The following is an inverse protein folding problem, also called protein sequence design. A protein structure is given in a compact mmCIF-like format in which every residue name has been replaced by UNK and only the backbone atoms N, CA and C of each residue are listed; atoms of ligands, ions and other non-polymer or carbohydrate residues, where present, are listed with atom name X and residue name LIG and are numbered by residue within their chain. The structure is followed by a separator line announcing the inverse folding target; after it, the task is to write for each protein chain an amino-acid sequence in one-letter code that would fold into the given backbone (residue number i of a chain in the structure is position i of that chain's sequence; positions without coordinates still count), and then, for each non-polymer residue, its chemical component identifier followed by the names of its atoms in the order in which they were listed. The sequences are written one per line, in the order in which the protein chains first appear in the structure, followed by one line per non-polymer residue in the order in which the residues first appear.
data_IF_260734596511
#
_entry.id   IF_260734596511
#
_cell.length_a   1.000
_cell.length_b   1.000
_cell.length_c   1.000
_cell.angle_alpha   90.00
_cell.angle_beta   90.00
_cell.angle_gamma   90.00
#
_symmetry.space_group_name_H-M   'P 1'
#
loop_
_entity.id
_entity.type
_entity.pdbx_description
1 polymer ?
#
# COMPACT_ATOMS: atom_id res chain seq x y z
N UNK A 1 -43.13 -3.55 13.82
CA UNK A 1 -42.08 -4.79 13.89
C UNK A 1 -40.69 -4.03 14.09
N UNK A 2 -40.08 -3.36 14.24
CA UNK A 2 -38.99 -3.17 14.50
C UNK A 2 -37.67 -3.81 14.58
N UNK A 3 -37.08 -4.03 13.37
CA UNK A 3 -35.91 -5.25 13.45
C UNK A 3 -34.40 -4.44 14.36
N UNK A 4 -34.33 -3.79 15.58
CA UNK A 4 -33.51 -3.70 16.08
C UNK A 4 -32.29 -4.29 15.78
N UNK A 5 -31.54 -3.80 15.04
CA UNK A 5 -30.27 -4.44 14.23
C UNK A 5 -29.53 -4.11 14.96
N UNK A 6 -28.88 -5.16 16.32
CA UNK A 6 -27.97 -5.40 17.66
C UNK A 6 -26.41 -4.77 16.38
N UNK A 7 -25.74 -3.57 16.83
CA UNK A 7 -24.49 -3.11 16.21
C UNK A 7 -23.60 -4.47 16.19
N UNK A 8 -23.38 -4.66 15.58
CA UNK A 8 -22.07 -5.50 15.74
C UNK A 8 -21.09 -5.59 16.09
N UNK A 9 -20.65 -5.21 17.32
CA UNK A 9 -19.24 -4.93 18.24
C UNK A 9 -18.28 -5.41 17.44
N UNK A 10 -18.06 -4.85 15.94
CA UNK A 10 -16.71 -4.86 15.31
C UNK A 10 -15.69 -4.45 16.36
N UNK A 11 -14.72 -5.43 16.66
CA UNK A 11 -13.49 -5.40 17.06
C UNK A 11 -12.49 -4.67 16.51
N UNK A 12 -11.77 -3.74 17.37
CA UNK A 12 -11.21 -2.51 16.67
C UNK A 12 -9.55 -2.85 16.84
N UNK A 13 -8.82 -2.53 16.37
CA UNK A 13 -7.14 -2.61 16.51
C UNK A 13 -6.75 -1.88 15.82
N UNK A 14 -5.33 -1.51 16.99
CA UNK A 14 -4.65 -0.06 15.94
C UNK A 14 -3.72 -0.68 15.01
N UNK A 15 -3.36 0.32 14.48
CA UNK A 15 -2.26 -0.04 13.25
C UNK A 15 -0.56 -0.03 14.09
N UNK A 16 -0.89 0.73 15.00
CA UNK A 16 0.12 0.85 16.06
C UNK A 16 0.53 -0.82 16.32
N UNK A 17 0.10 -1.81 16.55
CA UNK A 17 0.35 -3.43 16.50
C UNK A 17 1.36 -3.52 15.46
N UNK A 18 1.50 -2.80 13.89
CA UNK A 18 2.19 -3.44 12.76
C UNK A 18 3.67 -2.29 13.24
N UNK A 19 4.02 -1.59 14.17
CA UNK A 19 4.99 -0.99 14.28
C UNK A 19 6.47 -1.51 14.05
N UNK A 20 6.41 -2.41 15.05
CA UNK A 20 7.54 -3.18 15.16
C UNK A 20 8.04 -3.86 14.00
N UNK A 21 7.24 -4.26 12.92
CA UNK A 21 7.46 -5.03 11.79
C UNK A 21 7.39 -4.64 10.52
N UNK A 22 7.05 -2.97 10.62
CA UNK A 22 7.36 -2.25 9.81
C UNK A 22 8.88 -1.07 9.90
N UNK A 23 9.59 -1.25 11.24
CA UNK A 23 10.68 -1.27 11.56
C UNK A 23 11.67 -2.45 11.31
N UNK A 24 11.27 -3.15 11.48
CA UNK A 24 12.00 -4.62 10.96
C UNK A 24 12.53 -3.86 9.29
N UNK A 25 11.31 -3.90 8.71
CA UNK A 25 10.77 -3.89 7.18
C UNK A 25 12.11 -2.72 6.71
N UNK A 26 12.05 -1.72 7.25
CA UNK A 26 12.76 -0.93 6.61
C UNK A 26 14.08 -0.68 7.48
N UNK A 27 14.53 -1.64 8.33
CA UNK A 27 15.93 -1.41 8.91
C UNK A 27 16.21 -0.97 9.79
N UNK A 28 14.82 -0.16 10.56
CA UNK A 28 14.97 0.94 11.73
C UNK A 28 14.88 0.26 12.84
N UNK A 29 15.48 -0.71 13.34
CA UNK A 29 15.67 -1.67 14.33
C UNK A 29 16.44 -0.95 15.98
N UNK A 30 17.17 -0.15 15.68
CA UNK A 30 17.81 0.22 17.02
C UNK A 30 16.60 1.36 18.25
N UNK A 31 16.44 0.49 18.96
CA UNK A 31 15.01 0.91 20.23
C UNK A 31 15.80 2.49 20.94
N UNK A 32 17.13 2.54 20.90
CA UNK A 32 17.91 3.42 21.45
C UNK A 32 17.97 4.92 20.49
N UNK A 33 18.21 4.68 19.42
CA UNK A 33 18.04 5.36 18.45
C UNK A 33 17.54 5.60 17.09
N UNK A 34 16.40 5.25 17.16
CA UNK A 34 14.81 5.12 16.20
C UNK A 34 15.53 6.46 15.21
N UNK A 35 15.55 5.87 13.89
CA UNK A 35 15.84 7.08 12.69
C UNK A 35 14.09 7.71 12.37
N UNK A 36 13.01 7.40 12.50
CA UNK A 36 11.99 7.40 12.50
C UNK A 36 10.95 7.66 13.30
N UNK A 37 10.53 8.37 13.80
CA UNK A 37 9.23 8.90 14.53
C UNK A 37 8.09 7.90 14.17
N UNK A 38 7.58 7.42 15.22
CA UNK A 38 6.35 6.65 15.54
C UNK A 38 5.02 6.61 15.14
N UNK A 39 4.80 8.40 14.71
CA UNK A 39 3.89 9.03 14.24
C UNK A 39 4.06 8.95 12.42
N UNK A 40 5.30 9.01 12.07
CA UNK A 40 5.30 9.31 10.78
C UNK A 40 5.16 7.41 10.46
N UNK A 41 5.44 6.72 11.08
CA UNK A 41 5.21 5.36 10.54
C UNK A 41 3.95 4.78 10.44
N UNK A 42 2.67 5.25 11.75
CA UNK A 42 1.68 5.23 12.12
C UNK A 42 0.85 6.25 10.44
N UNK A 43 1.30 6.83 10.15
CA UNK A 43 0.62 7.95 8.74
C UNK A 43 0.93 7.16 7.81
N UNK A 44 2.22 6.73 7.53
CA UNK A 44 2.52 5.43 6.67
C UNK A 44 1.73 4.11 6.35
N UNK A 45 1.36 3.91 7.90
CA UNK A 45 0.44 2.47 7.42
C UNK A 45 -0.86 2.88 7.05
N UNK A 46 -1.55 4.26 7.93
CA UNK A 46 -2.33 4.78 7.33
C UNK A 46 -3.13 5.01 6.26
N UNK A 47 -1.66 5.71 5.33
CA UNK A 47 -2.00 5.65 3.85
C UNK A 47 -1.70 4.38 3.16
N UNK A 48 -1.01 3.45 3.42
CA UNK A 48 -1.16 2.19 2.85
C UNK A 48 -2.49 1.78 3.04
N UNK A 49 -2.97 1.35 3.93
CA UNK A 49 -4.91 1.05 4.14
C UNK A 49 -5.27 1.45 3.34
N UNK A 50 -5.49 2.71 3.35
CA UNK A 50 -5.97 3.62 2.35
C UNK A 50 -6.05 3.65 0.84
N UNK A 51 -5.29 2.90 0.61
CA UNK A 51 -4.44 3.30 -0.88
C UNK A 51 -4.59 1.39 -1.29
N UNK A 52 -4.68 0.51 -0.20
CA UNK A 52 -4.76 -0.80 -0.40
C UNK A 52 -6.43 -1.12 -0.29
N UNK A 53 -7.22 -0.28 -0.18
CA UNK A 53 -8.84 -0.44 0.26
C UNK A 53 -9.21 -1.10 -1.11
N UNK A 54 -9.15 -0.68 -2.05
CA UNK A 54 -9.65 -0.85 -3.49
C UNK A 54 -9.20 -2.31 -3.80
N UNK A 55 -8.04 -2.71 -3.89
CA UNK A 55 -7.67 -3.82 -3.60
C UNK A 55 -8.06 -5.24 -3.07
N UNK A 56 -8.52 -4.64 -2.19
CA UNK A 56 -8.29 -5.37 -0.41
C UNK A 56 -10.63 -5.46 -0.58
N UNK A 57 -11.30 -5.13 -1.97
CA UNK A 57 -12.41 -4.75 -2.13
C UNK A 57 -13.38 -4.50 -0.80
N UNK A 58 -12.74 -3.11 0.08
CA UNK A 58 -13.27 -2.22 1.10
C UNK A 58 -13.49 -3.00 2.53
N UNK A 59 -12.60 -4.53 2.38
CA UNK A 59 -12.29 -5.42 3.62
C UNK A 59 -12.41 -5.18 4.82
N UNK A 60 -11.76 -3.29 5.35
CA UNK A 60 -11.38 -2.75 6.23
C UNK A 60 -11.71 -1.65 5.88
N UNK A 61 -12.33 -0.89 7.57
CA UNK A 61 -12.99 0.22 7.50
C UNK A 61 -11.26 0.97 8.75
N UNK A 62 -10.97 2.42 8.27
CA UNK A 62 -9.62 2.97 8.54
C UNK A 62 -10.46 4.34 9.39
N UNK A 63 -10.57 4.42 10.81
CA UNK A 63 -10.76 6.00 10.96
C UNK A 63 -9.87 7.14 10.66
N UNK A 64 -10.27 7.78 11.66
CA UNK A 64 -8.72 9.12 11.31
C UNK A 64 -7.55 8.81 12.05
N UNK A 65 -7.96 8.50 13.56
CA UNK A 65 -7.24 7.64 14.55
C UNK A 65 -6.27 6.71 14.22
N UNK A 66 -6.13 5.95 13.13
CA UNK A 66 -5.24 4.70 12.76
C UNK A 66 -6.20 3.42 13.38
N UNK A 67 -7.05 3.70 13.37
CA UNK A 67 -7.93 2.34 14.37
C UNK A 67 -8.58 1.53 13.07
N UNK A 68 -8.55 0.32 13.41
CA UNK A 68 -9.35 -0.39 12.01
C UNK A 68 -9.77 -1.13 12.28
N UNK A 69 -11.06 -1.48 12.09
CA UNK A 69 -11.87 -2.38 11.84
C UNK A 69 -12.82 -3.30 10.20
N UNK A 70 -13.24 -4.74 10.69
CA UNK A 70 -13.67 -5.45 9.73
C UNK A 70 -14.71 -4.39 9.46
N UNK A 71 -15.25 -4.49 7.80
CA UNK A 71 -16.30 -3.66 7.15
C UNK A 71 -17.46 -4.53 7.62
N UNK A 72 -18.88 -4.84 7.96
CA UNK A 72 -19.66 -5.40 8.34
C UNK A 72 -20.43 -5.81 6.92
N UNK A 73 -20.24 -5.29 6.08
CA UNK A 73 -20.93 -5.36 4.84
C UNK A 73 -20.13 -6.72 3.89
N UNK A 74 -18.94 -6.60 4.38
CA UNK A 74 -17.88 -7.61 3.68
C UNK A 74 -17.76 -8.93 4.18
N UNK A 75 -18.63 -9.98 3.62
CA UNK A 75 -18.98 -10.96 3.61
C UNK A 75 -17.31 -11.91 3.27
N UNK A 76 -16.48 -11.95 3.24
CA UNK A 76 -15.65 -12.87 2.42
C UNK A 76 -14.19 -13.28 2.91
N UNK A 77 -14.68 -13.03 4.40
CA UNK A 77 -13.34 -12.98 5.58
C UNK A 77 -13.05 -14.33 5.31
N UNK A 78 -11.83 -14.91 5.11
CA UNK A 78 -11.30 -16.55 5.29
C UNK A 78 -11.02 -16.61 6.86
N UNK A 79 -10.74 -15.97 7.84
CA UNK A 79 -10.60 -15.83 8.96
C UNK A 79 -11.28 -15.47 10.42
N UNK A 80 -11.59 -16.70 10.47
CA UNK A 80 -12.13 -16.33 12.26
C UNK A 80 -11.52 -14.78 12.79
N UNK A 81 -11.88 -13.80 13.37
CA UNK A 81 -11.35 -13.26 13.85
C UNK A 81 -11.41 -12.73 15.57
N UNK A 82 -12.05 -13.61 16.01
CA UNK A 82 -11.07 -14.25 17.63
C UNK A 82 -9.84 -14.95 17.46
N UNK A 83 -9.32 -15.58 16.39
CA UNK A 83 -8.46 -16.22 16.15
C UNK A 83 -7.16 -15.70 15.54
N UNK A 84 -7.50 -15.02 14.60
CA UNK A 84 -6.46 -14.07 13.85
C UNK A 84 -6.22 -12.48 13.91
N UNK A 85 -7.69 -12.11 14.81
CA UNK A 85 -7.60 -10.83 14.75
C UNK A 85 -8.49 -9.82 13.74
N UNK A 86 -8.38 -8.90 13.63
CA UNK A 86 -9.34 -7.87 12.85
C UNK A 86 -8.69 -7.92 11.39
N UNK A 87 -7.25 -7.52 11.08
CA UNK A 87 -6.35 -7.55 9.71
C UNK A 87 -6.20 -9.15 9.89
N UNK A 88 -6.38 -9.90 8.60
CA UNK A 88 -6.05 -11.06 8.15
C UNK A 88 -4.38 -10.94 8.12
N UNK A 89 -3.65 -12.57 8.63
CA UNK A 89 -2.33 -12.03 8.40
C UNK A 89 -1.94 -11.92 7.05
N UNK A 90 -2.55 -12.77 5.59
CA UNK A 90 -2.10 -12.29 4.52
C UNK A 90 -2.06 -10.92 4.06
N UNK A 91 -3.39 -9.58 4.77
CA UNK A 91 -2.98 -8.58 3.94
C UNK A 91 -2.07 -7.40 5.05
N UNK A 92 -1.66 -7.92 6.40
CA UNK A 92 -0.80 -7.66 7.35
C UNK A 92 0.51 -7.17 6.32
N UNK A 93 0.90 -8.48 5.89
CA UNK A 93 2.22 -8.15 5.38
C UNK A 93 2.58 -7.05 3.81
N UNK A 94 1.21 -6.74 3.26
CA UNK A 94 0.85 -6.03 1.71
C UNK A 94 0.58 -4.60 2.68
N UNK A 95 0.40 -4.61 3.78
CA UNK A 95 0.00 -3.07 4.29
C UNK A 95 1.17 -2.34 4.49
N UNK A 96 2.29 -3.52 5.57
CA UNK A 96 3.82 -2.95 5.91
C UNK A 96 4.59 -3.21 4.28
N UNK A 97 4.53 -3.43 3.60
CA UNK A 97 5.21 -3.56 2.56
C UNK A 97 5.01 -1.83 1.76
N UNK A 98 3.82 -1.93 1.83
CA UNK A 98 3.45 -0.67 1.28
C UNK A 98 3.45 0.38 1.88
N UNK A 99 3.22 0.93 3.34
CA UNK A 99 4.01 1.51 4.12
C UNK A 99 5.62 2.03 3.90
N UNK A 100 6.13 0.83 3.82
CA UNK A 100 7.66 0.96 3.86
C UNK A 100 7.90 1.42 2.76
N UNK A 101 7.69 1.14 1.72
CA UNK A 101 8.04 1.91 0.14
C UNK A 101 7.42 3.23 0.54
N UNK A 102 5.95 3.72 1.23
CA UNK A 102 6.52 5.28 1.19
C UNK A 102 6.99 5.96 2.41
N UNK A 103 7.59 5.10 3.68
CA UNK A 103 8.82 5.84 4.55
C UNK A 103 10.21 5.96 3.44
N UNK A 104 9.99 5.21 2.72
CA UNK A 104 11.30 5.19 2.17
C UNK A 104 11.39 6.03 0.53
N UNK A 105 10.22 6.12 -0.20
CA UNK A 105 9.93 7.19 -1.08
C UNK A 105 10.02 8.23 -0.41
N UNK A 106 9.59 9.20 0.38
CA UNK A 106 8.90 10.27 1.21
C UNK A 106 10.60 10.61 1.56
N UNK A 107 11.19 10.12 1.96
CA UNK A 107 13.08 10.01 2.09
C UNK A 107 13.59 10.61 1.06
N UNK A 108 13.09 10.49 -0.25
CA UNK A 108 13.93 10.89 -1.45
C UNK A 108 13.47 12.44 -1.87
N UNK A 109 12.42 12.73 -1.39
CA UNK A 109 12.09 14.40 -1.27
C UNK A 109 13.13 15.25 -0.70
N UNK A 110 13.60 14.45 0.58
CA UNK A 110 14.35 15.25 1.82
C UNK A 110 15.79 15.12 1.02
N UNK A 111 16.32 14.55 0.80
CA UNK A 111 17.45 13.78 0.04
C UNK A 111 17.60 14.53 -1.64
N UNK A 112 16.35 15.48 -2.20
CA UNK A 112 16.71 15.87 -3.18
C UNK A 112 16.69 17.34 -3.04
N UNK A 113 16.80 17.54 -1.54
CA UNK A 113 16.85 18.83 -1.41
C UNK A 113 18.72 19.26 -0.80
N UNK A 114 18.93 18.10 -0.46
CA UNK A 114 20.50 18.17 -0.12
C UNK A 114 21.26 17.63 -1.58
N UNK A 115 20.73 17.31 -2.84
CA UNK A 115 21.04 17.80 -4.05
C UNK A 115 21.08 18.51 -4.63
N UNK A 116 20.63 19.85 -4.22
CA UNK A 116 20.33 21.00 -5.16
C UNK A 116 21.38 21.68 -4.53
N UNK A 117 22.26 21.40 -3.07
CA UNK A 117 23.56 22.25 -2.92
C UNK A 117 24.22 22.25 -3.68
N UNK A 118 24.31 22.32 -5.07
CA UNK A 118 25.31 22.20 -5.63
C UNK A 118 25.74 23.83 -5.26
N UNK A 119 26.78 24.00 -4.26
CA UNK A 119 27.76 25.31 -4.24
C UNK A 119 29.11 24.58 -3.07
N UNK A 120 29.88 23.98 -4.39
CA UNK A 120 31.32 23.65 -3.78
C UNK A 120 31.30 22.95 -2.23
N UNK A 121 31.58 21.52 -2.29
CA UNK A 121 32.46 20.37 -1.63
C UNK A 121 32.04 19.19 -2.16
N UNK A 122 33.09 18.70 -3.17
CA UNK A 122 33.68 17.14 -3.03
C UNK A 122 32.83 16.23 -3.49
N UNK A 123 32.12 15.86 -4.38
CA UNK A 123 31.24 14.68 -4.64
C UNK A 123 31.64 13.58 -4.15
N UNK A 124 31.44 13.16 -2.74
CA UNK A 124 32.31 11.99 -1.73
C UNK A 124 31.03 10.71 -2.29
N UNK A 125 31.80 10.02 -3.23
CA UNK A 125 31.60 8.75 -3.82
C UNK A 125 30.80 7.47 -2.46
N UNK A 126 30.67 8.03 -1.56
CA UNK A 126 29.53 7.30 -0.48
C UNK A 126 28.29 8.09 -0.68
N UNK A 127 27.53 8.64 -1.09
CA UNK A 127 26.84 8.61 -1.52
C UNK A 127 25.70 8.42 -2.94
N UNK A 128 26.02 8.14 -3.82
CA UNK A 128 25.90 7.82 -5.07
C UNK A 128 25.47 5.87 -4.32
N UNK A 129 26.32 5.25 -4.13
CA UNK A 129 26.10 3.76 -3.65
C UNK A 129 25.06 3.59 -2.48
N UNK A 130 25.09 4.58 -1.94
CA UNK A 130 24.00 4.37 -0.87
C UNK A 130 22.30 4.79 -1.60
N UNK A 131 22.14 5.61 -2.79
CA UNK A 131 21.15 6.03 -3.67
C UNK A 131 20.86 4.49 -4.05
N UNK A 132 22.32 3.90 -5.26
CA UNK A 132 21.92 2.54 -5.75
C UNK A 132 21.33 2.02 -5.17
N UNK A 133 21.62 1.72 -3.99
CA UNK A 133 21.23 0.30 -2.99
C UNK A 133 19.69 0.35 -2.50
N UNK A 134 19.51 1.44 -2.70
CA UNK A 134 17.63 2.06 -1.91
C UNK A 134 17.46 2.11 -2.85
N UNK A 135 17.84 2.52 -4.54
CA UNK A 135 16.63 2.53 -5.68
C UNK A 135 16.56 1.10 -6.13
N UNK A 136 17.17 0.26 -5.90
CA UNK A 136 17.15 -1.39 -6.09
C UNK A 136 16.59 -1.83 -5.11
N UNK A 137 16.70 -1.27 -3.56
CA UNK A 137 15.49 -1.75 -2.35
C UNK A 137 14.14 -1.49 -3.15
N UNK A 138 13.41 -0.19 -3.06
CA UNK A 138 12.87 0.57 -3.79
C UNK A 138 11.81 -0.54 -4.40
N UNK A 139 12.73 -1.00 -5.83
CA UNK A 139 12.35 -1.95 -6.79
C UNK A 139 11.89 -2.91 -6.42
N UNK A 140 12.70 -3.52 -5.99
CA UNK A 140 12.45 -4.72 -5.24
C UNK A 140 11.03 -5.11 -4.22
N UNK A 141 10.83 -3.91 -3.55
CA UNK A 141 10.19 -3.59 -2.91
C UNK A 141 8.40 -3.66 -3.35
N UNK A 142 8.53 -2.63 -4.40
CA UNK A 142 7.86 -2.48 -5.47
C UNK A 142 7.05 -3.49 -6.39
N UNK A 143 8.05 -4.58 -6.55
CA UNK A 143 8.31 -5.80 -7.30
C UNK A 143 7.09 -6.78 -6.53
N UNK A 144 7.63 -7.15 -5.46
CA UNK A 144 6.92 -7.98 -4.71
C UNK A 144 5.25 -7.48 -4.00
N UNK A 145 5.21 -6.20 -4.37
CA UNK A 145 3.99 -5.55 -4.12
C UNK A 145 3.39 -5.87 -5.08
N UNK A 146 3.88 -5.92 -6.41
CA UNK A 146 2.87 -5.87 -7.79
C UNK A 146 2.71 -7.59 -7.66
N UNK A 147 3.73 -8.62 -7.27
CA UNK A 147 3.25 -10.03 -7.19
C UNK A 147 2.05 -10.15 -5.84
N UNK A 148 2.00 -10.07 -5.34
CA UNK A 148 1.43 -9.81 -4.18
C UNK A 148 -0.32 -9.60 -4.19
N UNK A 149 0.10 -8.27 -4.54
CA UNK A 149 -1.47 -7.28 -5.52
C UNK A 149 -1.94 -7.67 -6.69
N UNK A 150 -3.33 -8.30 -6.47
CA UNK A 150 -4.27 -8.98 -7.58
C UNK A 150 -4.81 -7.46 -7.84
N UNK A 151 -4.44 -6.90 -9.15
CA UNK A 151 -5.16 -6.13 -9.75
C UNK A 151 -6.93 -6.18 -9.57
N UNK A 152 -7.58 -5.16 -9.47
CA UNK A 152 -9.02 -5.33 -8.16
C UNK A 152 -10.11 -5.39 -9.38
N UNK A 153 -9.58 -5.52 -10.70
CA UNK A 153 -10.36 -5.88 -12.38
C UNK A 153 -8.93 -5.99 -12.75
N UNK A 154 -8.79 -7.48 -13.38
CA UNK A 154 -8.45 -7.85 -14.61
C UNK A 154 -9.65 -7.45 -15.24
N UNK A 155 -9.53 -6.46 -16.32
CA UNK A 155 -10.92 -6.14 -17.29
C UNK A 155 -11.04 -6.65 -17.72
N UNK A 156 -12.29 -7.72 -17.39
CA UNK A 156 -13.23 -8.90 -18.08
C UNK A 156 -13.23 -9.33 -19.77
N UNK A 157 -12.93 -7.44 -20.54
CA UNK A 157 -12.33 -6.93 -22.15
C UNK A 157 -11.64 -6.10 -22.05
N UNK A 158 -10.30 -6.34 -22.36
CA UNK A 158 -9.37 -6.04 -23.32
C UNK A 158 -10.19 -5.32 -24.62
N UNK A 159 -10.40 -3.86 -24.97
CA UNK A 159 -11.06 -3.86 -26.10
C UNK A 159 -9.54 -3.89 -27.35
N UNK A 160 -9.66 -4.89 -27.79
CA UNK A 160 -9.11 -5.49 -28.96
C UNK A 160 -9.59 -4.37 -30.11
N UNK A 161 -8.66 -3.55 -29.93
CA UNK A 161 -8.57 -2.80 -31.65
C UNK A 161 -9.23 -3.12 -32.31
N UNK A 162 -10.32 -2.83 -33.03
CA UNK A 162 -11.15 -3.66 -34.32
C UNK A 162 -12.30 -4.49 -34.37
N UNK A 163 -12.84 -4.73 -33.03
CA UNK A 163 -14.51 -5.30 -33.17
C UNK A 163 -15.04 -4.69 -31.40
N UNK A 164 -15.90 -4.23 -31.88
CA UNK A 164 -17.03 -4.26 -30.51
C UNK A 164 -17.72 -5.51 -31.21
N UNK A 165 -18.43 -6.36 -30.53
CA UNK A 165 -19.39 -7.02 -30.79
C UNK A 165 -20.87 -6.78 -30.99
N UNK A 166 -21.43 -6.55 -32.19
CA UNK A 166 -22.69 -5.43 -32.45
C UNK A 166 -22.04 -4.45 -33.37
N UNK A 167 -21.07 -4.25 -33.95
CA UNK A 167 -20.68 -3.15 -35.29
C UNK A 167 -19.70 -4.30 -35.75
N UNK A 168 -20.93 -4.84 -37.06
CA UNK A 168 -20.35 -5.21 -38.19
C UNK A 168 -21.14 -4.47 -39.44
N UNK A 169 -19.88 -3.43 -40.07
CA UNK A 169 -20.32 -2.49 -41.24
C UNK A 169 -20.45 -1.57 -40.25
N UNK A 170 -19.66 -0.71 -39.88
CA UNK A 170 -19.20 0.70 -39.38
C UNK A 170 -18.57 1.22 -40.50
N UNK A 171 -19.79 2.84 -40.78
CA UNK A 171 -19.10 2.83 -41.96
C UNK A 171 -17.83 4.09 -41.58
N UNK A 172 -17.51 4.23 -40.52
CA UNK A 172 -16.25 5.02 -40.55
C UNK A 172 -15.03 3.91 -39.69
N UNK A 173 -15.62 2.81 -40.26
CA UNK A 173 -14.31 1.93 -40.16
C UNK A 173 -13.37 2.21 -41.42
N UNK A 174 -12.09 2.85 -41.51
CA UNK A 174 -11.18 3.26 -41.99
C UNK A 174 -11.11 2.09 -43.04
N UNK A 175 -11.13 2.10 -44.29
CA UNK A 175 -10.61 1.25 -45.47
C UNK A 175 -9.32 1.42 -45.78
N UNK A 176 -8.38 0.90 -45.02
CA UNK A 176 -6.92 1.14 -45.31
C UNK A 176 -7.20 0.43 -46.66
N UNK A 177 -6.18 1.73 -47.87
CA UNK A 177 -5.81 1.85 -48.84
C UNK A 177 -4.80 0.43 -48.75
#
# INVERSE_FOLDING_TARGET
MGATGTPVNSSVVSLGSLLPYLRMRIGDIDSEKYKYLDEWLLTALRLAMMNLQRYNNFKYLVDENGLVSRNPEYMGFTLLEEEYGVIEPSDKNIIILMAAIFVLEGSLENSAWNAASWKDYEISYSNLEQFRNRNETLKRLIDELNDLIKPPVKRLAQPKKRSLPGYKNNQYEYRDL
#
